data_IF_793956649967
#
_entry.id   IF_793956649967
#
_cell.length_a   1.000
_cell.length_b   1.000
_cell.length_c   1.000
_cell.angle_alpha   90.00
_cell.angle_beta   90.00
_cell.angle_gamma   90.00
#
_symmetry.space_group_name_H-M   'P 1'
#
loop_
_entity.id
_entity.type
_entity.pdbx_description
1 polymer ?
#
# COMPACT_ATOMS: atom_id res chain seq x y z
N UNK A 1 5.81 17.30 4.00
CA UNK A 1 7.23 17.29 4.24
C UNK A 1 7.81 16.13 3.96
N UNK A 2 8.72 15.35 2.67
CA UNK A 2 9.66 14.44 3.31
C UNK A 2 10.52 14.76 4.40
N UNK A 3 10.52 13.57 5.52
CA UNK A 3 11.96 13.77 6.25
C UNK A 3 12.84 13.49 6.15
N UNK A 4 13.95 14.93 5.32
CA UNK A 4 15.74 14.67 5.12
C UNK A 4 16.01 13.76 5.61
N UNK A 5 16.54 12.90 5.43
CA UNK A 5 17.72 11.49 5.51
C UNK A 5 17.42 10.34 6.29
N UNK A 6 15.99 10.41 6.20
CA UNK A 6 15.14 9.38 7.20
C UNK A 6 14.65 8.73 6.17
N UNK A 7 15.27 8.08 4.69
CA UNK A 7 15.12 7.02 3.61
C UNK A 7 15.87 5.82 4.05
N UNK A 8 15.17 4.86 4.01
CA UNK A 8 16.45 3.50 4.14
C UNK A 8 15.88 2.78 3.27
N UNK A 9 16.82 2.35 2.25
CA UNK A 9 16.15 1.19 1.30
C UNK A 9 17.02 0.30 1.86
N UNK A 10 16.53 -0.75 1.43
CA UNK A 10 16.93 -2.25 0.91
C UNK A 10 16.77 -3.08 -0.24
N UNK A 11 17.31 -3.71 -0.86
CA UNK A 11 17.56 -4.13 -2.31
C UNK A 11 18.44 -5.68 -2.38
N UNK A 12 17.90 -6.37 -3.07
CA UNK A 12 18.30 -8.29 -2.67
C UNK A 12 18.06 -8.48 -4.48
N UNK A 13 18.74 -9.21 -4.59
CA UNK A 13 18.68 -10.40 -5.84
C UNK A 13 17.55 -11.52 -4.91
N UNK A 14 16.65 -11.62 -5.74
CA UNK A 14 15.35 -13.11 -5.51
C UNK A 14 14.44 -12.63 -6.49
N UNK A 15 13.98 -14.17 -6.53
CA UNK A 15 13.07 -14.87 -7.52
C UNK A 15 11.67 -15.00 -6.32
N UNK A 16 10.83 -14.12 -5.88
CA UNK A 16 10.16 -14.32 -4.65
C UNK A 16 8.71 -14.11 -5.59
N UNK A 17 8.38 -12.92 -6.57
CA UNK A 17 7.61 -12.55 -7.50
C UNK A 17 8.40 -11.78 -8.71
N UNK A 18 8.41 -12.73 -9.98
CA UNK A 18 8.97 -12.02 -11.46
C UNK A 18 7.87 -12.61 -12.33
N UNK A 19 8.46 -11.93 -13.50
CA UNK A 19 7.35 -11.77 -14.77
C UNK A 19 8.45 -12.29 -16.06
N UNK A 20 9.33 -13.00 -15.97
CA UNK A 20 9.90 -13.44 -17.30
C UNK A 20 9.57 -14.10 -18.38
N UNK A 21 8.00 -14.11 -18.37
CA UNK A 21 7.26 -14.66 -19.72
C UNK A 21 6.82 -13.50 -20.48
N UNK A 22 7.48 -12.73 -21.35
CA UNK A 22 6.92 -11.53 -22.13
C UNK A 22 5.79 -12.25 -22.65
N UNK A 23 5.41 -13.11 -22.89
CA UNK A 23 4.16 -13.94 -24.03
C UNK A 23 2.89 -13.38 -22.64
N UNK A 24 3.03 -13.64 -21.53
CA UNK A 24 1.74 -13.13 -19.93
C UNK A 24 1.98 -12.05 -19.61
N UNK A 25 0.97 -11.94 -19.36
CA UNK A 25 0.68 -11.09 -18.14
C UNK A 25 1.04 -11.60 -16.65
N UNK A 26 0.47 -12.52 -16.48
CA UNK A 26 0.85 -13.44 -15.42
C UNK A 26 2.11 -13.51 -14.87
N UNK A 27 2.71 -13.14 -13.82
CA UNK A 27 3.74 -13.22 -12.61
C UNK A 27 3.98 -14.73 -12.65
N UNK A 28 5.09 -15.21 -12.29
CA UNK A 28 5.72 -16.04 -11.24
C UNK A 28 5.64 -16.29 -10.14
N UNK A 29 5.08 -16.76 -9.18
CA UNK A 29 4.84 -16.21 -7.35
C UNK A 29 5.43 -17.97 -6.62
N UNK A 30 6.33 -17.45 -5.96
CA UNK A 30 6.48 -17.96 -5.14
C UNK A 30 6.02 -17.53 -3.72
N UNK A 31 4.36 -17.92 -3.57
CA UNK A 31 3.93 -17.41 -2.20
C UNK A 31 4.84 -17.19 -1.44
N UNK A 32 5.05 -18.51 -0.48
CA UNK A 32 6.13 -18.22 0.76
C UNK A 32 7.22 -17.54 0.78
N UNK A 33 8.04 -17.49 -0.30
CA UNK A 33 9.15 -16.80 -0.71
C UNK A 33 8.71 -15.35 -0.54
N UNK A 34 7.97 -15.02 -0.94
CA UNK A 34 7.45 -13.70 -0.96
C UNK A 34 7.12 -12.96 0.26
N UNK A 35 6.05 -13.69 1.01
CA UNK A 35 5.98 -13.32 2.31
C UNK A 35 7.27 -13.09 3.66
N UNK A 36 8.02 -13.96 3.06
CA UNK A 36 10.00 -14.25 3.77
C UNK A 36 10.13 -12.80 3.39
N UNK A 37 10.44 -12.08 1.69
CA UNK A 37 10.78 -11.50 1.40
C UNK A 37 10.56 -9.93 1.65
N UNK A 38 8.86 -9.68 1.66
CA UNK A 38 8.34 -8.99 2.59
C UNK A 38 9.04 -8.29 3.76
N UNK A 39 8.66 -9.39 4.25
CA UNK A 39 9.07 -9.63 5.92
C UNK A 39 10.56 -8.69 6.02
N UNK A 40 11.52 -9.56 5.93
CA UNK A 40 12.56 -9.64 5.79
C UNK A 40 12.82 -8.31 5.59
N UNK A 41 12.28 -7.93 4.16
CA UNK A 41 13.03 -6.42 3.89
C UNK A 41 12.02 -5.25 4.55
N UNK A 42 11.08 -5.50 5.59
CA UNK A 42 10.72 -4.61 6.52
C UNK A 42 11.42 -4.59 7.41
N UNK A 43 12.25 -5.75 7.97
CA UNK A 43 13.22 -5.71 9.20
C UNK A 43 14.41 -4.96 8.84
N UNK A 44 14.66 -5.27 7.81
CA UNK A 44 15.79 -4.47 7.08
C UNK A 44 15.98 -2.77 7.36
N UNK A 45 14.84 -2.65 6.32
CA UNK A 45 14.71 -0.88 6.11
C UNK A 45 14.09 -0.25 7.67
N UNK A 46 13.31 -1.07 8.80
CA UNK A 46 13.17 -0.92 9.93
C UNK A 46 14.23 -0.60 10.77
N UNK A 47 14.98 -1.23 10.40
CA UNK A 47 16.45 -1.21 11.73
C UNK A 47 17.71 -0.35 10.97
N UNK A 48 17.42 0.15 9.58
CA UNK A 48 18.04 0.57 8.92
C UNK A 48 17.85 2.62 9.12
N UNK A 49 16.38 2.17 9.37
CA UNK A 49 15.98 3.62 9.11
C UNK A 49 15.72 4.27 10.55
N UNK A 50 15.93 3.57 11.76
CA UNK A 50 16.24 3.59 13.07
C UNK A 50 17.63 4.11 13.42
N UNK A 51 18.60 3.14 12.56
CA UNK A 51 19.90 3.95 12.99
C UNK A 51 20.26 5.15 12.40
N UNK A 52 19.93 5.66 10.95
CA UNK A 52 19.24 6.70 10.42
C UNK A 52 18.85 7.71 11.47
N UNK A 53 18.02 8.15 12.19
CA UNK A 53 17.30 8.78 13.22
C UNK A 53 18.46 8.67 14.28
N UNK A 54 18.66 7.61 14.58
CA UNK A 54 19.72 7.64 15.99
C UNK A 54 20.97 8.57 16.03
N UNK A 55 21.93 8.51 14.25
CA UNK A 55 22.69 9.21 13.76
C UNK A 55 22.01 10.83 14.02
N UNK A 56 20.90 11.25 14.11
CA UNK A 56 20.19 12.59 14.05
C UNK A 56 19.94 12.68 15.83
N UNK A 57 19.98 12.01 16.22
CA UNK A 57 20.18 12.21 17.78
C UNK A 57 18.27 11.76 18.21
N UNK A 58 17.83 11.04 17.58
CA UNK A 58 16.36 10.63 17.10
C UNK A 58 16.19 9.08 17.58
N UNK A 59 15.67 8.59 18.97
CA UNK A 59 15.34 7.32 19.04
C UNK A 59 13.85 6.93 18.51
N UNK A 60 13.83 5.89 17.58
CA UNK A 60 12.23 5.42 16.63
C UNK A 60 12.56 4.12 17.45
N UNK A 61 11.06 4.26 17.95
CA UNK A 61 10.20 3.06 17.78
C UNK A 61 8.82 2.95 17.52
N UNK A 62 8.40 2.11 17.76
CA UNK A 62 6.80 1.99 16.77
C UNK A 62 5.78 3.07 17.31
N UNK A 63 6.00 3.64 18.62
CA UNK A 63 5.82 5.44 19.19
C UNK A 63 5.82 6.24 18.39
N UNK A 64 6.81 6.61 17.52
CA UNK A 64 7.63 7.80 17.15
C UNK A 64 6.86 7.95 16.08
N UNK A 65 5.65 7.23 15.31
CA UNK A 65 4.68 7.57 14.07
C UNK A 65 3.24 7.57 14.60
N UNK A 66 2.76 8.99 13.30
CA UNK A 66 1.29 9.05 14.19
C UNK A 66 0.49 8.27 13.07
N UNK A 67 1.22 7.48 11.91
CA UNK A 67 0.40 6.67 11.22
C UNK A 67 1.27 5.75 10.33
N UNK A 68 1.63 4.39 10.34
CA UNK A 68 2.43 3.60 9.55
C UNK A 68 1.78 2.92 8.28
N UNK A 69 1.74 3.32 7.41
CA UNK A 69 1.52 2.49 6.01
C UNK A 69 2.55 1.99 5.24
N UNK A 70 2.00 0.54 4.93
CA UNK A 70 2.62 0.04 3.71
C UNK A 70 2.23 -0.36 2.62
N UNK A 71 2.77 -1.38 2.01
CA UNK A 71 2.94 -1.61 0.24
C UNK A 71 1.37 -2.65 1.03
N UNK A 72 0.32 -2.33 0.37
CA UNK A 72 -0.57 -3.35 1.09
C UNK A 72 -1.52 -4.69 -0.56
N UNK A 73 -0.46 -5.22 -0.75
CA UNK A 73 -0.84 -6.75 -1.31
C UNK A 73 -2.05 -7.02 -1.39
N UNK A 74 -2.70 -7.12 0.38
CA UNK A 74 -3.65 -7.57 1.08
C UNK A 74 -3.71 -6.86 2.16
N UNK A 75 -4.88 -7.05 2.94
CA UNK A 75 -4.91 -6.33 4.31
C UNK A 75 -4.48 -6.77 5.51
N UNK A 76 -4.51 -8.40 5.47
CA UNK A 76 -3.73 -9.16 6.46
C UNK A 76 -2.37 -9.56 6.53
N UNK A 77 -1.55 -9.02 5.48
CA UNK A 77 0.24 -8.90 5.89
C UNK A 77 0.09 -7.83 5.98
N UNK A 78 -0.41 -6.39 6.31
CA UNK A 78 -0.31 -5.30 6.38
C UNK A 78 -0.26 -5.47 8.19
N UNK A 79 -1.75 -6.24 8.79
CA UNK A 79 -1.64 -6.25 10.11
C UNK A 79 -0.10 -6.88 10.98
N UNK A 80 -0.22 -8.03 9.91
CA UNK A 80 1.36 -9.10 10.27
C UNK A 80 2.53 -8.18 10.83
N UNK A 81 2.58 -7.17 9.66
CA UNK A 81 3.95 -6.39 9.02
C UNK A 81 3.64 -4.94 10.47
N UNK A 82 2.84 -4.52 11.07
CA UNK A 82 3.00 -3.93 12.16
C UNK A 82 3.19 -4.47 13.29
N UNK A 83 3.02 -5.73 13.45
CA UNK A 83 3.16 -6.92 14.70
C UNK A 83 4.53 -6.82 14.46
N UNK A 84 4.94 -6.99 13.68
CA UNK A 84 7.03 -7.21 13.08
C UNK A 84 7.13 -6.15 13.32
N UNK A 85 6.94 -5.15 12.92
CA UNK A 85 7.52 -3.90 13.76
C UNK A 85 7.68 -3.95 15.46
N UNK A 86 6.61 -4.65 15.93
CA UNK A 86 6.68 -4.21 17.15
C UNK A 86 7.71 -5.53 17.67
N UNK A 87 7.91 -6.49 17.19
CA UNK A 87 9.11 -7.62 17.38
C UNK A 87 9.62 -7.27 17.15
N UNK A 88 10.22 -6.29 16.06
CA UNK A 88 12.16 -5.61 15.87
C UNK A 88 12.01 -4.20 17.35
N UNK A 89 11.02 -3.53 18.01
CA UNK A 89 10.70 -3.56 18.78
C UNK A 89 11.43 -4.05 20.09
N UNK A 90 10.59 -4.75 20.40
CA UNK A 90 11.04 -5.82 21.27
C UNK A 90 12.75 -6.55 21.22
N UNK A 91 12.77 -7.20 20.70
CA UNK A 91 13.90 -7.40 20.08
C UNK A 91 15.25 -6.68 20.53
N UNK A 92 15.34 -5.12 20.47
CA UNK A 92 16.09 -4.28 20.73
C UNK A 92 15.87 -4.00 21.82
N UNK A 93 14.93 -3.56 22.46
CA UNK A 93 15.30 -3.76 23.82
C UNK A 93 14.24 -4.34 24.68
N UNK A 94 14.07 -5.84 25.31
CA UNK A 94 13.22 -6.96 25.57
C UNK A 94 13.12 -6.49 27.05
N UNK A 95 13.80 -5.99 27.57
CA UNK A 95 13.78 -5.24 28.88
C UNK A 95 12.82 -4.40 29.67
N UNK A 96 12.36 -3.67 28.34
CA UNK A 96 11.17 -2.53 28.06
C UNK A 96 9.90 -3.15 29.19
N UNK A 97 9.42 -2.48 29.82
CA UNK A 97 8.15 -2.84 30.67
C UNK A 97 7.13 -2.94 30.03
N UNK A 98 7.18 -1.92 28.62
CA UNK A 98 6.04 -2.46 27.76
C UNK A 98 5.97 -3.85 27.27
N UNK A 99 6.83 -4.28 27.07
CA UNK A 99 6.94 -5.92 26.80
C UNK A 99 7.05 -7.11 27.57
N UNK A 100 6.79 -6.67 29.07
CA UNK A 100 6.87 -7.88 30.31
C UNK A 100 6.14 -8.89 29.72
N UNK A 101 4.65 -8.93 29.27
CA UNK A 101 4.18 -10.10 28.62
C UNK A 101 4.79 -10.87 26.88
N UNK A 102 5.73 -10.51 26.95
CA UNK A 102 6.08 -11.15 25.95
C UNK A 102 8.05 -11.71 26.25
N UNK A 103 8.27 -11.50 27.37
CA UNK A 103 9.49 -12.12 27.84
C UNK A 103 9.74 -13.55 27.00
N UNK A 104 8.88 -14.27 26.92
CA UNK A 104 9.11 -15.75 27.10
C UNK A 104 9.93 -15.62 24.95
N UNK A 105 10.00 -14.53 24.12
CA UNK A 105 10.18 -14.28 23.05
C UNK A 105 11.90 -13.93 22.82
N UNK A 106 12.40 -13.60 24.17
CA UNK A 106 13.27 -12.13 24.07
C UNK A 106 14.59 -12.73 23.28
N UNK A 107 15.15 -14.21 22.98
CA UNK A 107 16.31 -14.77 22.33
C UNK A 107 15.98 -15.17 21.07
N UNK A 108 14.99 -15.07 20.33
CA UNK A 108 14.39 -15.17 19.35
C UNK A 108 14.89 -14.39 18.02
N UNK A 109 15.66 -14.98 17.29
CA UNK A 109 16.20 -14.14 15.85
C UNK A 109 15.25 -13.57 14.87
N UNK A 110 15.11 -12.66 14.34
CA UNK A 110 14.30 -12.37 13.45
C UNK A 110 13.69 -13.24 12.23
N UNK A 111 15.27 -13.48 11.55
CA UNK A 111 15.32 -14.28 10.12
C UNK A 111 15.09 -16.25 10.68
N UNK A 112 14.57 -16.08 11.73
CA UNK A 112 13.60 -17.92 12.29
C UNK A 112 11.98 -17.65 12.26
N UNK A 113 11.90 -16.28 12.64
CA UNK A 113 10.31 -16.62 13.09
C UNK A 113 9.31 -15.96 12.18
N UNK A 114 9.94 -15.77 10.66
CA UNK A 114 8.77 -15.35 9.80
C UNK A 114 7.67 -16.32 9.57
N UNK A 115 7.64 -17.31 9.76
CA UNK A 115 6.00 -18.18 10.03
C UNK A 115 6.30 -18.88 11.19
N UNK A 116 6.68 -18.24 12.25
CA UNK A 116 6.32 -18.80 13.58
C UNK A 116 5.29 -18.20 13.97
N UNK A 117 4.01 -19.38 14.20
CA UNK A 117 2.66 -18.99 14.73
C UNK A 117 2.58 -18.50 15.53
N UNK A 118 3.36 -18.80 16.68
CA UNK A 118 3.21 -18.74 18.47
C UNK A 118 3.74 -17.00 18.55
N UNK A 119 4.77 -17.08 17.97
CA UNK A 119 5.00 -14.92 17.51
C UNK A 119 4.30 -14.35 17.05
N UNK A 120 3.79 -14.91 15.80
CA UNK A 120 2.88 -14.39 15.00
C UNK A 120 2.00 -13.90 15.60
N UNK A 121 1.18 -14.60 16.51
CA UNK A 121 0.08 -14.57 17.42
C UNK A 121 -0.19 -13.91 18.55
N UNK A 122 1.42 -13.73 19.25
CA UNK A 122 1.74 -13.30 20.34
C UNK A 122 2.02 -11.67 20.00
N UNK A 123 2.29 -11.38 19.08
CA UNK A 123 2.91 -10.16 18.29
C UNK A 123 1.18 -9.56 17.71
N UNK A 124 0.73 -10.10 17.30
CA UNK A 124 -1.05 -10.12 16.68
C UNK A 124 -1.78 -9.10 17.67
N UNK A 125 -1.49 -10.11 18.80
CA UNK A 125 -2.57 -9.46 19.80
C UNK A 125 -1.94 -8.99 20.59
N UNK A 126 -0.81 -8.47 20.60
CA UNK A 126 -0.21 -7.24 21.30
C UNK A 126 0.01 -6.04 20.86
N UNK A 127 -0.20 -6.02 19.76
CA UNK A 127 0.19 -4.95 18.65
C UNK A 127 -1.49 -4.48 18.22
N UNK A 128 -2.63 -5.04 18.62
CA UNK A 128 -3.68 -4.65 18.60
C UNK A 128 -4.48 -3.51 18.40
N UNK A 129 -3.84 -3.06 19.23
CA UNK A 129 -4.45 -1.56 19.75
C UNK A 129 -3.49 -0.32 18.82
N UNK A 130 -2.21 -0.75 19.03
CA UNK A 130 -1.38 -0.15 17.65
C UNK A 130 -1.93 0.01 16.13
N UNK A 131 -2.36 -1.35 16.10
CA UNK A 131 -2.44 -1.15 14.31
C UNK A 131 -4.16 -0.62 14.56
N UNK A 132 -5.21 -1.14 14.84
CA UNK A 132 -5.93 0.22 14.94
C UNK A 132 -6.06 1.73 15.20
N UNK A 133 -5.16 2.03 15.89
CA UNK A 133 -4.83 3.07 15.91
C UNK A 133 -4.18 4.45 14.71
N UNK A 134 -2.61 3.05 14.38
CA UNK A 134 -1.83 3.87 13.27
C UNK A 134 -1.88 3.10 11.93
N UNK A 135 -2.24 2.33 12.11
CA UNK A 135 -2.71 1.61 10.37
C UNK A 135 -3.72 1.14 9.61
N UNK A 136 -5.09 0.55 10.48
CA UNK A 136 -6.19 0.31 10.29
C UNK A 136 -6.82 1.44 8.93
N UNK A 137 -6.47 2.79 9.83
CA UNK A 137 -6.92 3.75 8.81
C UNK A 137 -6.50 4.04 7.38
N UNK A 138 -5.49 3.85 7.19
CA UNK A 138 -4.62 3.33 5.93
C UNK A 138 -5.35 2.06 4.76
N UNK A 139 -6.30 1.20 5.28
CA UNK A 139 -6.42 0.29 4.96
C UNK A 139 -8.30 0.52 3.95
N UNK A 140 -8.27 1.73 4.19
CA UNK A 140 -9.58 1.43 3.65
C UNK A 140 -10.15 1.57 1.82
N UNK A 141 -8.98 2.03 1.00
CA UNK A 141 -8.93 2.08 -0.21
C UNK A 141 -8.81 0.38 -0.96
N UNK A 142 -7.40 -0.43 -0.10
CA UNK A 142 -7.11 -1.48 0.00
C UNK A 142 -8.30 -2.48 -0.10
N UNK A 143 -8.76 -2.46 1.39
CA UNK A 143 -10.08 -3.07 1.12
C UNK A 143 -10.92 -3.42 0.61
N UNK A 144 -11.35 -1.74 -0.51
CA UNK A 144 -12.52 -1.77 -1.09
C UNK A 144 -11.60 -2.20 -3.24
N UNK A 145 -10.49 -2.20 -2.93
CA UNK A 145 -10.00 -1.91 -4.65
C UNK A 145 -9.09 -3.49 -5.39
N UNK A 146 -8.13 -3.79 -3.58
CA UNK A 146 -7.57 -4.82 -3.85
C UNK A 146 -6.01 -4.31 -3.87
N UNK A 147 -5.01 -5.01 -4.11
CA UNK A 147 -4.00 -4.74 -4.63
C UNK A 147 -3.33 -4.07 -5.77
N UNK A 148 -3.12 -2.59 -5.59
CA UNK A 148 -2.86 -1.77 -7.27
C UNK A 148 -1.45 -1.77 -7.63
N UNK A 149 -0.42 -2.79 -6.82
CA UNK A 149 0.72 -2.69 -7.10
C UNK A 149 1.47 -1.48 -7.06
N UNK A 150 2.17 -0.78 -7.73
CA UNK A 150 3.05 0.45 -6.86
C UNK A 150 1.79 1.58 -6.97
N UNK A 151 0.96 1.74 -6.99
CA UNK A 151 0.11 3.02 -6.16
C UNK A 151 -0.03 2.79 -4.74
N UNK A 152 -0.27 1.40 -4.34
CA UNK A 152 -0.63 0.58 -3.11
C UNK A 152 -0.37 1.16 -1.83
N UNK A 153 0.84 1.52 -1.59
CA UNK A 153 1.32 2.26 -0.41
C UNK A 153 0.69 3.99 -0.53
N UNK A 154 0.89 4.65 -1.78
CA UNK A 154 0.09 5.80 -2.15
C UNK A 154 -1.57 5.61 -1.79
N UNK A 155 -2.48 4.71 -2.43
CA UNK A 155 -3.69 4.59 -1.80
C UNK A 155 -4.06 4.24 -0.14
N UNK A 156 -2.93 4.21 0.71
CA UNK A 156 -3.14 3.69 2.51
C UNK A 156 -2.68 4.88 2.91
N UNK A 157 -1.98 6.24 2.06
CA UNK A 157 -1.69 7.69 2.12
C UNK A 157 -3.25 8.24 1.93
N UNK A 158 -3.67 7.81 0.72
CA UNK A 158 -5.14 8.39 0.56
C UNK A 158 -6.18 8.40 1.79
N UNK A 159 -5.87 6.75 1.45
CA UNK A 159 -7.23 6.66 2.91
C UNK A 159 -6.84 7.25 4.12
N UNK A 160 -5.56 7.46 4.83
CA UNK A 160 -5.31 8.49 6.06
C UNK A 160 -6.11 9.20 5.90
N UNK A 161 -5.23 9.99 5.20
CA UNK A 161 -6.07 11.20 4.90
C UNK A 161 -7.73 11.78 4.95
N UNK A 162 -8.39 10.74 4.45
CA UNK A 162 -9.89 10.63 4.50
C UNK A 162 -10.62 9.95 5.52
N UNK A 163 -9.72 9.54 6.74
CA UNK A 163 -9.85 8.49 7.50
C UNK A 163 -10.04 9.47 9.16
N UNK A 164 -9.27 10.64 9.15
CA UNK A 164 -9.38 11.46 10.60
C UNK A 164 -9.51 12.97 9.89
N UNK A 165 -10.11 13.81 10.86
CA UNK A 165 -10.36 15.30 10.69
C UNK A 165 -8.64 15.76 10.41
N UNK A 166 -8.98 16.99 9.55
CA UNK A 166 -7.63 17.52 9.31
C UNK A 166 -7.22 18.09 10.84
N UNK A 167 -7.07 18.04 11.77
CA UNK A 167 -6.88 19.22 13.28
C UNK A 167 -6.03 18.08 13.77
N UNK A 168 -6.54 16.37 13.38
CA UNK A 168 -6.15 15.10 13.84
C UNK A 168 -4.83 14.50 12.83
N UNK A 169 -4.95 15.18 11.88
CA UNK A 169 -3.60 14.86 10.70
C UNK A 169 -2.63 15.72 10.23
N UNK A 170 -2.92 17.22 10.72
CA UNK A 170 -2.04 18.39 10.80
C UNK A 170 -0.83 18.29 12.02
N UNK A 171 0.49 18.39 11.66
CA UNK A 171 1.54 17.73 12.30
C UNK A 171 1.92 16.18 12.55
N UNK A 172 1.18 15.20 12.22
CA UNK A 172 1.34 13.81 12.25
C UNK A 172 2.96 13.69 11.54
N UNK A 173 3.47 12.72 12.16
CA UNK A 173 4.65 11.59 11.20
C UNK A 173 4.05 10.47 10.61
N UNK A 174 4.08 10.33 9.68
CA UNK A 174 3.39 9.14 8.71
C UNK A 174 4.57 8.21 8.10
N UNK A 175 5.14 7.26 8.91
CA UNK A 175 6.07 6.07 8.24
C UNK A 175 5.54 5.63 6.98
N UNK A 176 6.41 5.65 6.24
CA UNK A 176 5.85 4.40 4.90
C UNK A 176 6.70 3.97 4.81
N UNK A 177 6.24 2.14 4.03
CA UNK A 177 7.18 1.33 3.99
C UNK A 177 6.43 0.27 1.92
N UNK A 178 7.58 0.89 1.25
CA UNK A 178 7.28 0.53 -0.04
C UNK A 178 8.13 -0.97 -0.48
N UNK A 179 7.73 -1.58 -0.95
CA UNK A 179 7.95 -3.18 -1.00
C UNK A 179 7.74 -3.49 -2.80
N UNK A 180 9.07 -3.85 -3.26
CA UNK A 180 8.61 -4.65 -4.72
C UNK A 180 9.34 -6.09 -4.43
N UNK A 181 8.46 -6.94 -5.87
CA UNK A 181 9.61 -7.97 -5.45
C UNK A 181 10.79 -8.14 -6.65
N UNK A 182 11.47 -9.27 -6.29
CA UNK A 182 12.66 -9.03 -7.23
C UNK A 182 13.80 -8.89 -6.08
N UNK A 183 14.47 -8.34 -5.34
CA UNK A 183 13.52 -7.12 -4.39
C UNK A 183 13.96 -6.05 -4.72
N UNK A 184 13.34 -4.44 -4.33
CA UNK A 184 13.44 -3.38 -4.02
C UNK A 184 12.64 -2.83 -3.09
N UNK A 185 13.24 -2.40 -1.70
CA UNK A 185 12.24 -1.78 -0.70
C UNK A 185 12.88 -0.38 -0.08
N UNK A 186 11.71 0.29 0.22
CA UNK A 186 12.19 1.37 0.76
C UNK A 186 11.61 1.66 2.03
N UNK A 187 11.60 2.38 3.24
CA UNK A 187 10.94 2.90 4.16
C UNK A 187 11.49 4.15 4.28
N UNK A 188 11.00 5.09 4.36
CA UNK A 188 10.94 6.41 4.53
C UNK A 188 10.10 7.35 5.19
N UNK A 189 9.57 8.35 5.57
CA UNK A 189 8.86 8.94 6.37
C UNK A 189 8.43 10.72 6.29
N UNK A 190 6.85 10.86 5.94
CA UNK A 190 6.64 12.12 5.66
C UNK A 190 6.15 13.03 7.15
N UNK A 191 6.81 13.91 7.37
CA UNK A 191 5.52 14.83 8.57
C UNK A 191 4.59 16.07 7.54
N UNK A 192 3.20 15.79 8.49
CA UNK A 192 1.91 16.43 7.60
C UNK A 192 2.37 17.95 8.44
N UNK A 193 2.16 19.13 7.24
CA UNK A 193 1.79 20.47 7.89
C UNK A 193 1.25 20.86 9.23
N UNK A 194 1.65 21.53 10.12
CA UNK A 194 0.86 22.43 11.20
C UNK A 194 -0.02 23.46 10.47
N UNK A 195 0.09 23.67 9.41
CA UNK A 195 -0.53 24.64 8.85
C UNK A 195 -2.54 23.94 8.04
N UNK A 196 -3.10 24.18 8.47
CA UNK A 196 -4.24 23.83 8.19
C UNK A 196 -5.82 24.72 8.32
N UNK A 197 -5.08 25.77 7.79
CA UNK A 197 -6.41 27.03 8.27
C UNK A 197 -6.53 27.05 6.44
N UNK A 198 -7.47 27.61 6.81
CA UNK A 198 -8.86 27.60 5.34
C UNK A 198 -8.01 27.71 3.98
N UNK A 199 -7.18 28.18 3.39
CA UNK A 199 -6.21 28.58 2.35
C UNK A 199 -4.64 27.49 2.17
N UNK A 200 -4.63 26.76 3.53
CA UNK A 200 -3.89 26.38 3.78
C UNK A 200 -3.89 24.89 2.37
N UNK A 201 -2.47 24.86 1.75
CA UNK A 201 -2.29 23.66 1.39
C UNK A 201 -2.86 22.12 1.26
N UNK A 202 -2.86 22.01 2.82
CA UNK A 202 -3.59 20.60 3.41
C UNK A 202 -4.66 20.27 3.12
N UNK A 203 -5.33 21.51 3.22
CA UNK A 203 -7.17 21.84 3.58
C UNK A 203 -7.07 21.46 1.87
N UNK A 204 -6.75 22.24 0.99
CA UNK A 204 -6.77 22.03 -0.56
C UNK A 204 -6.33 20.67 -0.92
N UNK A 205 -5.95 19.86 -0.36
CA UNK A 205 -5.26 18.26 -0.58
C UNK A 205 -6.12 17.23 0.07
N UNK A 206 -7.10 17.65 1.03
CA UNK A 206 -7.93 16.86 1.79
C UNK A 206 -9.26 16.83 0.84
N UNK A 207 -9.25 18.05 0.67
CA UNK A 207 -10.91 18.79 -0.32
C UNK A 207 -10.67 17.70 -1.44
N UNK A 208 -9.81 18.11 -2.03
CA UNK A 208 -9.74 17.17 -3.41
C UNK A 208 -9.72 15.39 -3.30
N UNK A 209 -9.81 14.93 -2.07
CA UNK A 209 -10.05 14.01 -1.71
C UNK A 209 -11.33 13.57 -1.36
N UNK A 210 -12.20 14.13 -0.83
CA UNK A 210 -13.53 13.92 -0.69
C UNK A 210 -14.53 13.43 -1.99
N UNK A 211 -14.06 13.21 -2.87
CA UNK A 211 -14.44 12.58 -4.41
C UNK A 211 -14.38 10.99 -4.14
N UNK A 212 -13.39 10.42 -3.14
CA UNK A 212 -13.14 9.31 -3.30
C UNK A 212 -13.83 7.98 -2.61
N UNK A 213 -14.51 8.15 -1.47
CA UNK A 213 -15.66 7.47 -0.69
C UNK A 213 -16.64 7.35 -1.83
N UNK A 214 -17.53 8.83 -2.34
CA UNK A 214 -18.56 8.56 -3.34
C UNK A 214 -17.96 8.08 -4.84
N UNK A 215 -16.73 7.93 -5.14
CA UNK A 215 -16.38 7.66 -6.20
C UNK A 215 -16.51 5.76 -6.61
N UNK A 216 -15.64 5.24 -5.24
CA UNK A 216 -15.45 4.07 -4.77
C UNK A 216 -17.17 3.04 -4.65
N UNK A 217 -18.08 3.90 -3.89
CA UNK A 217 -19.69 3.57 -3.84
C UNK A 217 -20.48 3.20 -5.38
N UNK A 218 -19.72 4.26 -6.10
CA UNK A 218 -20.43 4.30 -7.20
C UNK A 218 -20.06 3.22 -8.59
N UNK A 219 -19.19 2.86 -7.95
CA UNK A 219 -18.80 1.00 -8.89
C UNK A 219 -19.61 0.11 -8.82
N UNK A 220 -19.41 -0.35 -10.34
CA UNK A 220 -20.75 -1.47 -10.56
C UNK A 220 -20.22 -2.78 -10.11
N UNK A 221 -21.24 -3.44 -9.13
CA UNK A 221 -20.56 -5.18 -8.76
C UNK A 221 -20.73 -6.21 -9.91
N UNK A 222 -20.15 -6.73 -10.21
CA UNK A 222 -20.23 -7.77 -11.53
C UNK A 222 -20.06 -9.43 -10.81
N UNK A 223 -20.89 -9.93 -11.09
CA UNK A 223 -20.74 -11.23 -10.80
C UNK A 223 -18.99 -12.41 -11.23
N UNK A 224 -19.29 -12.97 -9.92
CA UNK A 224 -17.95 -13.72 -10.63
C UNK A 224 -18.18 -14.34 -11.71
N UNK A 225 -18.94 -14.78 -12.61
CA UNK A 225 -19.00 -15.49 -13.75
C UNK A 225 -18.52 -14.41 -14.58
N UNK A 226 -18.76 -13.72 -14.62
CA UNK A 226 -18.93 -12.25 -15.62
C UNK A 226 -17.55 -11.58 -15.87
N UNK A 227 -17.09 -11.82 -14.13
CA UNK A 227 -15.49 -11.32 -13.95
C UNK A 227 -14.44 -12.01 -14.35
N UNK A 228 -14.81 -13.80 -14.24
CA UNK A 228 -13.90 -14.73 -14.98
C UNK A 228 -13.91 -14.19 -16.61
N UNK A 229 -14.77 -14.27 -17.10
CA UNK A 229 -15.03 -13.80 -18.60
C UNK A 229 -14.50 -12.77 -19.37
N UNK A 230 -14.33 -11.82 -18.23
CA UNK A 230 -13.73 -10.44 -18.70
C UNK A 230 -12.15 -10.37 -18.58
N UNK A 231 -11.39 -11.42 -17.56
CA UNK A 231 -10.25 -12.04 -17.31
C UNK A 231 -9.84 -12.99 -18.90
N UNK A 232 -10.80 -13.84 -19.39
CA UNK A 232 -10.41 -14.21 -20.12
C UNK A 232 -10.44 -13.79 -22.14
N UNK A 233 -11.39 -12.51 -21.39
CA UNK A 233 -10.82 -11.79 -22.67
C UNK A 233 -9.50 -10.76 -22.44
N UNK A 234 -9.22 -10.45 -21.31
CA UNK A 234 -8.28 -9.72 -21.20
C UNK A 234 -6.38 -10.99 -21.58
N UNK A 235 -6.83 -11.86 -21.15
CA UNK A 235 -5.40 -12.83 -21.46
C UNK A 235 -5.87 -12.79 -22.99
N UNK A 236 -6.63 -13.73 -23.60
CA UNK A 236 -6.86 -13.96 -25.43
C UNK A 236 -6.43 -12.24 -26.40
N UNK A 237 -6.11 -11.29 -25.66
CA UNK A 237 -6.16 -9.96 -26.41
C UNK A 237 -4.68 -8.79 -25.44
N UNK A 238 -4.12 -9.83 -24.84
CA UNK A 238 -3.08 -9.22 -24.37
C UNK A 238 -1.65 -8.30 -25.34
N UNK A 239 -1.43 -9.22 -26.33
CA UNK A 239 -0.61 -8.93 -27.43
C UNK A 239 -1.39 -9.17 -28.42
N UNK A 240 -2.50 -8.94 -28.85
CA UNK A 240 -3.75 -8.48 -30.24
C UNK A 240 -3.05 -7.29 -30.78
N UNK A 241 -2.74 -7.92 -32.08
CA UNK A 241 -2.47 -6.34 -33.00
C UNK A 241 -2.80 -7.14 -34.32
N UNK A 242 -4.13 -6.35 -35.28
CA UNK A 242 -4.93 -5.43 -34.51
C UNK A 242 -5.69 -5.89 -33.99
N UNK A 243 -6.00 -4.77 -32.86
CA UNK A 243 -7.68 -4.91 -32.26
C UNK A 243 -8.43 -3.43 -31.74
N UNK A 244 -9.79 -3.36 -31.37
CA UNK A 244 -10.47 -2.62 -31.05
C UNK A 244 -11.52 -3.16 -29.79
N UNK A 245 -11.22 -2.61 -29.12
CA UNK A 245 -12.13 -2.62 -27.32
C UNK A 245 -13.62 -2.77 -27.95
N UNK A 246 -14.24 -3.69 -27.48
CA UNK A 246 -15.98 -3.94 -27.95
C UNK A 246 -16.60 -3.43 -26.33
N UNK A 247 -16.24 -3.43 -25.21
CA UNK A 247 -16.73 -3.08 -24.12
C UNK A 247 -17.84 -1.77 -24.06
N UNK A 248 -18.37 -1.78 -23.42
CA UNK A 248 -19.93 -0.47 -23.23
C UNK A 248 -18.42 0.88 -22.05
N UNK A 249 -18.28 1.32 -23.04
CA UNK A 249 -17.67 2.87 -22.67
C UNK A 249 -19.12 3.87 -21.95
N UNK A 250 -19.98 3.43 -21.81
CA UNK A 250 -21.02 3.95 -20.77
C UNK A 250 -20.63 3.85 -19.20
N UNK A 251 -20.11 2.71 -19.28
CA UNK A 251 -19.41 1.83 -17.47
C UNK A 251 -18.56 2.88 -17.53
N UNK A 252 -17.81 3.84 -17.71
CA UNK A 252 -16.60 4.29 -17.51
C UNK A 252 -17.22 5.35 -16.98
N UNK A 253 -16.28 5.96 -15.65
CA UNK A 253 -16.73 7.49 -15.37
C UNK A 253 -16.24 8.28 -15.98
N UNK A 254 -17.22 9.65 -15.93
CA UNK A 254 -17.30 10.75 -17.03
C UNK A 254 -15.13 11.33 -16.58
N UNK A 255 -14.57 11.74 -18.05
CA UNK A 255 -13.39 11.83 -17.91
C UNK A 255 -12.27 11.03 -17.94
N UNK A 256 -12.64 9.49 -18.08
CA UNK A 256 -11.84 8.84 -18.03
C UNK A 256 -11.53 8.59 -19.43
N UNK A 257 -10.06 8.60 -20.05
CA UNK A 257 -9.22 7.70 -21.18
C UNK A 257 -9.20 6.34 -21.18
N UNK A 258 -9.59 6.45 -22.69
CA UNK A 258 -10.09 4.83 -22.88
C UNK A 258 -8.82 4.04 -23.98
N UNK A 259 -8.87 2.90 -24.40
CA UNK A 259 -8.44 2.64 -25.67
C UNK A 259 -9.03 2.49 -26.77
N UNK A 260 -9.48 3.19 -28.04
CA UNK A 260 -9.93 2.73 -28.98
C UNK A 260 -9.53 1.78 -30.06
N UNK A 261 -8.28 1.73 -29.78
CA UNK A 261 -7.47 0.95 -31.17
C UNK A 261 -5.99 0.74 -30.78
N UNK A 262 -5.65 -0.64 -30.98
CA UNK A 262 -4.27 -0.66 -31.65
C UNK A 262 -4.39 -1.27 -32.95
N UNK A 263 -3.47 -0.65 -33.81
CA UNK A 263 -3.74 -1.07 -35.14
C UNK A 263 -2.61 -1.98 -35.28
N UNK A 264 -2.24 -2.81 -36.62
CA UNK A 264 -1.19 -3.46 -37.17
C UNK A 264 0.48 -3.53 -36.58
N UNK A 265 0.67 -2.03 -36.27
CA UNK A 265 1.81 -1.86 -35.86
C UNK A 265 2.24 -1.10 -34.37
N UNK A 266 0.76 -2.02 -33.63
CA UNK A 266 0.76 -2.28 -32.38
C UNK A 266 0.73 -0.55 -31.75
N UNK A 267 0.65 0.62 -32.85
CA UNK A 267 0.63 1.88 -31.93
C UNK A 267 -0.96 1.82 -31.21
N UNK A 268 -0.73 2.39 -30.30
CA UNK A 268 -2.23 2.84 -29.52
C UNK A 268 -3.09 3.96 -29.60
N UNK A 269 -4.42 3.74 -29.89
CA UNK A 269 -5.16 4.98 -30.14
C UNK A 269 -6.27 4.87 -28.89
N UNK A 270 -6.25 6.66 -28.13
CA UNK A 270 -7.03 6.94 -26.77
C UNK A 270 -8.27 7.51 -27.45
N UNK A 271 -9.43 7.90 -26.32
CA UNK A 271 -10.44 8.70 -26.57
C UNK A 271 -10.93 9.01 -25.03
N UNK A 272 -11.59 10.10 -24.88
CA UNK A 272 -11.73 10.90 -23.53
C UNK A 272 -13.48 10.27 -23.68
N UNK A 273 -13.70 9.54 -22.60
CA UNK A 273 -15.31 9.30 -22.65
C UNK A 273 -16.18 10.29 -21.59
N UNK A 274 -16.72 11.81 -22.00
CA UNK A 274 -17.01 13.31 -21.61
C UNK A 274 -18.43 12.86 -20.71
N UNK A 275 -19.23 11.44 -20.67
CA UNK A 275 -20.63 11.34 -20.18
C UNK A 275 -21.25 11.22 -20.68
N UNK A 276 -22.98 10.63 -20.56
CA UNK A 276 -24.38 11.11 -21.43
C UNK A 276 -24.22 12.67 -21.06
N UNK A 277 -24.18 13.52 -22.41
CA UNK A 277 -24.49 15.06 -22.17
C UNK A 277 -25.93 15.05 -22.06
N UNK A 278 -26.81 15.21 -21.20
CA UNK A 278 -28.56 15.51 -20.55
C UNK A 278 -28.07 16.86 -21.60
N UNK A 279 -28.60 17.20 -22.36
CA UNK A 279 -29.10 18.10 -22.89
C UNK A 279 -30.42 18.47 -22.29
N UNK A 280 -30.05 19.19 -21.09
CA UNK A 280 -31.22 19.60 -20.66
C UNK A 280 -31.24 21.22 -20.55
N UNK A 281 -31.98 21.49 -21.42
CA UNK A 281 -33.04 23.25 -21.28
C UNK A 281 -32.82 23.27 -23.08
N UNK A 282 -34.15 23.11 -23.45
CA UNK A 282 -34.95 24.09 -24.50
C UNK A 282 -36.04 24.91 -23.42
#
# INVERSE_FOLDING_TARGET
VFDRGLRASYMRHVYDFYKPDLTSEYPFVDGKLSIQCYLSALDNCYNLYKKKAEKKGVKVDIGYFDGMLFHTPYCKIVQKSLARLVLNDFLANPSDSKFESLSSFKNLKLEETYFDKDVEKAFLNFSNRIFEALTKPSLFVASQVGNMYTPSVYGGLVSLLISKNIDKIAGSRIGLFSYGSGLASSMFSITVTNDYSDHSLLRRLISNLSSVKPLLSKRICVVPEKFSAILDLREKNCHKAPYEPTDDIKQLFPGTYYLTKVDEMHRRSYSRYFGTILNGNS
#
